data_IF_040639040607
#
_entry.id   IF_040639040607
#
_cell.length_a   1.000
_cell.length_b   1.000
_cell.length_c   1.000
_cell.angle_alpha   90.00
_cell.angle_beta   90.00
_cell.angle_gamma   90.00
#
_symmetry.space_group_name_H-M   'P 1'
#
loop_
_entity.id
_entity.type
_entity.pdbx_description
1 polymer ?
#
# COMPACT_ATOMS: atom_id res chain seq x y z
N UNK A 1 -25.10 -3.78 -16.12
CA UNK A 1 -23.99 -3.08 -14.89
C UNK A 1 -22.38 -3.40 -15.12
N UNK A 2 -22.06 -2.43 -14.79
CA UNK A 2 -20.25 -2.07 -15.63
C UNK A 2 -19.54 -2.68 -14.48
N UNK A 3 -19.52 -4.21 -14.92
CA UNK A 3 -18.21 -5.14 -13.90
C UNK A 3 -17.07 -4.40 -14.02
N UNK A 4 -16.72 -3.53 -14.34
CA UNK A 4 -15.54 -3.17 -14.56
C UNK A 4 -14.80 -2.84 -13.50
N UNK A 5 -15.77 -1.56 -12.97
CA UNK A 5 -15.65 -0.96 -11.81
C UNK A 5 -15.44 -1.98 -10.33
N UNK A 6 -16.19 -3.06 -10.21
CA UNK A 6 -15.87 -4.11 -9.67
C UNK A 6 -14.61 -4.41 -9.37
N UNK A 7 -13.96 -4.90 -10.62
CA UNK A 7 -12.78 -5.71 -11.28
C UNK A 7 -11.59 -4.74 -10.31
N UNK A 8 -11.94 -3.25 -10.94
CA UNK A 8 -10.89 -2.38 -10.62
C UNK A 8 -10.59 -2.28 -8.98
N UNK A 9 -12.28 -2.10 -8.24
CA UNK A 9 -12.30 -2.06 -7.04
C UNK A 9 -11.27 -2.99 -6.00
N UNK A 10 -11.65 -4.12 -6.77
CA UNK A 10 -11.15 -5.62 -6.19
C UNK A 10 -9.53 -6.07 -6.40
N UNK A 11 -8.88 -5.05 -7.82
CA UNK A 11 -7.86 -5.31 -8.46
C UNK A 11 -6.95 -3.87 -7.04
N UNK A 12 -7.21 -2.99 -6.71
CA UNK A 12 -6.88 -2.07 -6.25
C UNK A 12 -6.82 -2.32 -4.58
N UNK A 13 -7.84 -2.92 -4.11
CA UNK A 13 -7.56 -3.86 -2.76
C UNK A 13 -6.97 -5.01 -2.52
N UNK A 14 -6.32 -5.43 -3.90
CA UNK A 14 -5.63 -6.40 -3.38
C UNK A 14 -3.76 -5.70 -3.34
N UNK A 15 -3.72 -4.59 -3.99
CA UNK A 15 -2.89 -3.91 -4.05
C UNK A 15 -2.34 -3.37 -2.95
N UNK A 16 -3.53 -2.60 -2.62
CA UNK A 16 -3.54 -2.25 -1.15
C UNK A 16 -3.26 -3.19 0.28
N UNK A 17 -3.74 -4.26 0.27
CA UNK A 17 -3.28 -5.38 1.02
C UNK A 17 -1.92 -5.76 0.99
N UNK A 18 -1.35 -6.20 -0.22
CA UNK A 18 -0.02 -6.41 -0.36
C UNK A 18 0.66 -5.45 0.11
N UNK A 19 0.92 -3.84 -0.50
CA UNK A 19 1.56 -3.06 -0.10
C UNK A 19 1.47 -2.85 1.33
N UNK A 20 0.39 -2.67 2.03
CA UNK A 20 0.24 -2.88 3.81
C UNK A 20 1.20 -4.25 4.29
N UNK A 21 1.20 -5.07 3.64
CA UNK A 21 1.62 -6.61 4.22
C UNK A 21 3.77 -5.73 4.48
N UNK A 22 3.84 -5.32 2.71
CA UNK A 22 5.34 -5.05 2.84
C UNK A 22 5.71 -4.05 4.36
N UNK A 23 4.90 -2.79 3.93
CA UNK A 23 5.21 -1.82 4.99
C UNK A 23 5.26 -2.33 6.46
N UNK A 24 4.16 -3.45 6.81
CA UNK A 24 4.52 -3.90 8.14
C UNK A 24 5.69 -4.89 8.40
N UNK A 25 6.25 -5.38 7.01
CA UNK A 25 7.35 -6.86 7.32
C UNK A 25 8.58 -5.45 7.33
N UNK A 26 8.67 -4.09 6.81
CA UNK A 26 9.83 -3.61 6.88
C UNK A 26 9.95 -2.42 8.27
N UNK A 27 8.80 -2.42 8.71
CA UNK A 27 8.78 -2.14 10.07
C UNK A 27 9.34 -3.50 11.17
N UNK A 28 9.25 -4.40 11.02
CA UNK A 28 9.52 -5.19 11.86
C UNK A 28 10.92 -5.50 11.54
N UNK A 29 11.04 -5.45 10.19
CA UNK A 29 12.51 -5.59 10.25
C UNK A 29 13.34 -4.18 10.44
N UNK A 30 12.93 -3.58 10.96
CA UNK A 30 13.77 -2.22 11.33
C UNK A 30 13.95 -2.13 12.61
N UNK A 31 12.68 -3.11 13.60
CA UNK A 31 12.91 -3.18 14.87
C UNK A 31 14.07 -4.08 15.67
N UNK A 32 14.31 -5.41 14.59
CA UNK A 32 15.09 -6.24 14.25
C UNK A 32 16.51 -6.00 14.25
N UNK A 33 16.89 -5.00 12.93
CA UNK A 33 17.96 -4.39 12.46
C UNK A 33 18.18 -3.19 13.97
N UNK A 34 17.41 -2.75 14.69
CA UNK A 34 18.11 -1.78 15.85
C UNK A 34 18.61 -2.70 17.10
N UNK A 35 17.80 -4.12 17.45
CA UNK A 35 18.17 -4.69 18.39
C UNK A 35 19.55 -5.30 18.14
N UNK A 36 19.69 -5.95 17.10
CA UNK A 36 21.70 -6.16 16.62
C UNK A 36 22.08 -5.17 16.52
N UNK A 37 22.33 -3.94 16.34
CA UNK A 37 23.04 -2.63 16.12
C UNK A 37 23.06 -2.56 14.72
N UNK A 38 22.64 -2.81 13.47
CA UNK A 38 22.11 -2.93 12.60
C UNK A 38 22.01 -1.56 11.76
N UNK A 39 22.98 -1.58 10.37
CA UNK A 39 22.01 -0.37 10.15
C UNK A 39 21.01 0.35 9.24
N UNK A 40 19.87 0.92 9.82
CA UNK A 40 18.55 0.77 9.42
C UNK A 40 18.32 1.44 7.74
N UNK A 41 19.17 2.09 7.25
CA UNK A 41 18.95 3.00 6.34
C UNK A 41 17.66 2.59 5.30
N UNK A 42 18.41 1.18 4.54
CA UNK A 42 17.65 1.04 3.41
C UNK A 42 16.07 0.13 3.76
N UNK A 43 16.06 -0.06 5.23
CA UNK A 43 14.87 -0.65 5.63
C UNK A 43 13.91 0.24 6.09
N UNK A 44 14.51 1.56 6.43
CA UNK A 44 13.82 2.64 6.32
C UNK A 44 13.07 3.32 5.09
N UNK A 45 14.15 3.52 4.15
CA UNK A 45 14.12 4.00 2.75
C UNK A 45 13.01 3.61 2.12
N UNK A 46 12.63 2.04 2.29
CA UNK A 46 11.65 1.34 2.00
C UNK A 46 10.60 1.21 2.32
N UNK A 47 10.75 1.17 3.97
CA UNK A 47 9.54 1.61 4.89
C UNK A 47 8.78 3.31 3.88
N UNK A 48 9.48 4.17 4.29
CA UNK A 48 8.65 5.54 3.77
C UNK A 48 8.39 5.25 2.20
N UNK A 49 9.25 4.56 1.03
CA UNK A 49 8.83 4.40 0.01
C UNK A 49 7.11 3.58 -0.32
N UNK A 50 7.31 2.64 0.97
CA UNK A 50 5.97 1.72 0.94
C UNK A 50 4.59 2.27 1.13
N UNK A 51 5.33 2.90 2.26
CA UNK A 51 4.44 3.76 3.23
C UNK A 51 3.35 4.87 2.39
N UNK A 52 4.32 5.93 0.90
CA UNK A 52 3.56 6.68 0.43
C UNK A 52 3.05 5.79 -0.58
N UNK A 53 3.17 4.86 -1.41
CA UNK A 53 2.79 4.13 -2.13
C UNK A 53 0.71 3.56 -1.54
N UNK A 54 1.00 3.25 -0.46
CA UNK A 54 0.10 2.85 0.33
C UNK A 54 -0.87 4.01 0.64
N UNK A 55 -0.49 5.10 0.93
CA UNK A 55 -1.26 6.10 1.60
C UNK A 55 -1.87 6.48 -0.59
N UNK A 56 -1.25 6.62 -1.72
CA UNK A 56 -1.95 6.64 -2.58
C UNK A 56 -2.84 6.24 -3.16
N UNK A 57 -2.60 4.53 -3.01
CA UNK A 57 -3.57 3.12 -3.70
C UNK A 57 -5.03 3.83 -2.67
N UNK A 58 -4.74 4.38 -1.09
CA UNK A 58 -6.09 4.40 -0.39
C UNK A 58 -6.55 5.56 -1.25
N UNK A 59 -6.18 6.77 -1.16
CA UNK A 59 -6.49 7.84 -2.32
C UNK A 59 -7.07 7.30 -3.37
N UNK A 60 -6.48 6.78 -3.87
CA UNK A 60 -7.39 6.24 -5.74
C UNK A 60 -8.71 5.22 -5.21
N UNK A 61 -8.53 4.48 -3.88
CA UNK A 61 -9.31 3.71 -4.12
C UNK A 61 -10.23 5.07 -3.22
N UNK A 62 -10.71 5.98 -2.75
CA UNK A 62 -11.83 6.99 -1.86
C UNK A 62 -12.03 7.67 -3.02
N UNK A 63 -11.66 7.85 -4.38
CA UNK A 63 -11.90 8.32 -5.56
C UNK A 63 -12.74 7.58 -6.22
N UNK A 64 -12.16 6.30 -6.65
CA UNK A 64 -12.89 4.98 -7.43
C UNK A 64 -14.07 4.94 -6.58
N UNK A 65 -14.79 4.82 -5.30
CA UNK A 65 -15.79 4.98 -4.12
C UNK A 65 -16.59 5.90 -4.68
N UNK A 66 -16.05 7.27 -4.94
CA UNK A 66 -17.11 7.97 -5.02
C UNK A 66 -17.38 8.71 -6.13
N UNK A 67 -17.19 7.86 -7.19
CA UNK A 67 -17.51 7.80 -8.61
C UNK A 67 -18.02 6.12 -9.20
N UNK A 68 -18.46 5.59 -8.68
CA UNK A 68 -18.83 4.67 -8.99
C UNK A 68 -19.19 3.96 -10.82
N UNK A 69 -19.65 5.34 -11.54
CA UNK A 69 -19.89 4.97 -12.89
C UNK A 69 -18.71 6.09 -13.57
N UNK A 70 -17.82 6.66 -13.32
CA UNK A 70 -16.55 7.33 -14.04
C UNK A 70 -15.53 6.35 -14.82
N UNK A 71 -15.84 5.10 -14.47
CA UNK A 71 -15.44 3.87 -15.05
C UNK A 71 -16.09 3.72 -16.52
N UNK A 72 -15.92 4.82 -17.40
CA UNK A 72 -16.66 4.65 -19.10
C UNK A 72 -14.96 5.03 -19.83
#
# INVERSE_FOLDING_TARGET
MNTNWIDDVLRLNARIVATRTIVSAQGDRILEMLEAREDTSLAEALFKSYGRQLAYLRMMQAELLQQPEASK
#
